data_IF_902238984132
#
_entry.id   IF_902238984132
#
_cell.length_a   1.000
_cell.length_b   1.000
_cell.length_c   1.000
_cell.angle_alpha   90.00
_cell.angle_beta   90.00
_cell.angle_gamma   90.00
#
_symmetry.space_group_name_H-M   'P 1'
#
loop_
_entity.id
_entity.type
_entity.pdbx_description
1 polymer ?
#
# COMPACT_ATOMS: atom_id res chain seq x y z
N UNK A 1 -17.48 18.50 -1.29
CA UNK A 1 -16.89 17.75 -0.66
C UNK A 1 -15.16 18.13 -1.18
N UNK A 2 -14.74 18.70 -0.36
CA UNK A 2 -13.09 18.71 -0.32
C UNK A 2 -12.79 17.35 -1.09
N UNK A 3 -12.03 16.93 -2.15
CA UNK A 3 -11.18 15.94 -1.98
C UNK A 3 -10.13 16.03 -0.89
N UNK A 4 -10.04 15.07 -0.06
CA UNK A 4 -8.79 14.56 0.66
C UNK A 4 -7.59 15.06 -0.03
N UNK A 5 -6.40 15.85 -0.27
CA UNK A 5 -5.34 15.71 -0.95
C UNK A 5 -4.76 14.92 -0.85
N UNK A 6 -4.86 13.82 0.12
CA UNK A 6 -3.61 13.02 0.23
C UNK A 6 -4.12 11.31 -0.48
N UNK A 7 -5.49 11.33 -0.70
CA UNK A 7 -6.14 9.77 -1.52
C UNK A 7 -6.07 9.94 -2.72
N UNK A 8 -5.55 11.13 -3.28
CA UNK A 8 -5.10 10.82 -5.20
C UNK A 8 -4.04 10.74 -4.95
N UNK A 9 -2.71 10.94 -4.22
CA UNK A 9 -1.24 10.57 -4.40
C UNK A 9 -0.95 9.30 -3.58
N UNK A 10 -1.64 8.86 -2.92
CA UNK A 10 -1.73 7.32 -2.73
C UNK A 10 -2.17 6.25 -4.00
N UNK A 11 -3.37 6.81 -4.56
CA UNK A 11 -3.71 6.10 -5.73
C UNK A 11 -3.11 6.23 -6.81
N UNK A 12 -2.88 7.53 -7.01
CA UNK A 12 -1.95 7.55 -8.31
C UNK A 12 -0.21 6.72 -8.31
N UNK A 13 0.00 6.51 -7.26
CA UNK A 13 1.35 5.95 -7.05
C UNK A 13 1.31 4.51 -6.87
N UNK A 14 0.06 4.03 -6.34
CA UNK A 14 -0.50 2.78 -6.80
C UNK A 14 -0.65 2.35 -8.04
N UNK A 15 -1.21 3.19 -9.09
CA UNK A 15 -1.01 3.03 -10.33
C UNK A 15 0.27 3.12 -11.20
N UNK A 16 0.93 4.11 -10.64
CA UNK A 16 2.29 4.43 -11.18
C UNK A 16 3.30 2.86 -10.96
N UNK A 17 3.26 1.83 -9.48
CA UNK A 17 3.71 1.23 -9.21
C UNK A 17 3.38 0.05 -10.28
N UNK A 18 2.10 -0.21 -9.77
CA UNK A 18 1.01 -1.48 -11.06
C UNK A 18 1.26 -1.36 -12.42
N UNK A 19 1.48 0.17 -12.98
CA UNK A 19 1.77 -0.06 -14.20
C UNK A 19 3.13 -0.57 -15.25
N UNK A 20 3.94 0.08 -14.32
CA UNK A 20 5.41 -0.32 -14.56
C UNK A 20 5.43 -1.90 -14.42
N UNK A 21 4.87 -2.56 -13.14
CA UNK A 21 4.61 -4.00 -13.29
C UNK A 21 3.77 -4.86 -14.72
N UNK A 22 2.99 -4.05 -14.95
CA UNK A 22 1.78 -4.92 -15.77
C UNK A 22 2.22 -4.59 -17.41
N UNK A 23 3.47 -3.65 -17.97
CA UNK A 23 3.57 -2.92 -19.10
C UNK A 23 4.78 -4.43 -20.03
N UNK A 24 5.11 -5.37 -18.92
CA UNK A 24 5.31 -6.57 -19.31
C UNK A 24 4.80 -7.58 -18.86
N UNK A 25 3.47 -7.63 -18.60
CA UNK A 25 2.59 -8.83 -18.69
C UNK A 25 0.68 -8.69 -19.66
N UNK A 26 1.17 -9.96 -20.01
CA UNK A 26 -0.09 -9.74 -20.98
C UNK A 26 -1.42 -10.09 -19.93
N UNK A 27 -1.67 -10.74 -18.73
CA UNK A 27 -2.71 -11.02 -18.21
C UNK A 27 -2.42 -10.56 -16.63
N UNK A 28 -3.01 -9.85 -15.91
CA UNK A 28 -2.92 -10.16 -14.32
C UNK A 28 -3.90 -10.60 -13.06
N UNK A 29 -3.84 -10.78 -11.98
CA UNK A 29 -5.13 -11.17 -11.10
C UNK A 29 -4.65 -10.45 -10.02
N UNK A 30 -5.38 -9.05 -9.70
CA UNK A 30 -5.85 -8.35 -8.89
C UNK A 30 -6.40 -8.74 -7.51
N UNK A 31 -6.08 -8.48 -6.39
CA UNK A 31 -6.48 -8.55 -5.43
C UNK A 31 -6.60 -7.06 -4.43
N UNK A 32 -7.59 -6.56 -4.04
CA UNK A 32 -7.67 -5.01 -3.70
C UNK A 32 -8.77 -4.89 -2.61
N UNK A 33 -8.50 -4.17 -1.46
CA UNK A 33 -9.76 -3.97 -0.46
C UNK A 33 -10.07 -2.09 -0.84
N UNK A 34 -9.82 -1.86 -1.94
CA UNK A 34 -9.66 -0.50 -2.32
C UNK A 34 -10.73 -0.63 -2.89
N UNK A 35 -11.88 0.36 -2.91
CA UNK A 35 -12.71 0.37 -3.73
C UNK A 35 -12.61 1.42 -4.54
N UNK A 36 -11.94 2.74 -5.02
CA UNK A 36 -11.10 3.23 -6.04
C UNK A 36 -10.22 2.48 -6.81
N UNK A 37 -9.64 1.82 -6.29
CA UNK A 37 -8.54 0.84 -7.30
C UNK A 37 -9.50 -0.68 -8.08
N UNK A 38 -10.37 -1.28 -7.00
CA UNK A 38 -10.86 -1.86 -8.16
C UNK A 38 -12.08 -1.38 -8.84
N UNK A 39 -12.33 -0.23 -8.88
CA UNK A 39 -13.35 0.77 -9.68
C UNK A 39 -12.21 1.62 -11.33
N UNK A 40 -11.45 2.04 -11.30
CA UNK A 40 -10.28 2.12 -11.93
C UNK A 40 -9.96 0.75 -12.66
N UNK A 41 -9.63 -0.34 -12.17
CA UNK A 41 -8.47 -1.54 -12.45
C UNK A 41 -9.29 -2.68 -13.60
N UNK A 42 -10.91 -2.52 -12.90
CA UNK A 42 -12.14 -3.16 -13.67
C UNK A 42 -12.24 -3.03 -15.18
N UNK A 43 -11.92 -1.82 -15.39
CA UNK A 43 -12.28 -1.42 -16.40
C UNK A 43 -10.74 -1.96 -17.79
N UNK A 44 -9.51 -2.37 -17.23
CA UNK A 44 -8.32 -2.95 -17.85
C UNK A 44 -9.02 -4.26 -18.35
N UNK A 45 -8.96 -4.57 -19.61
CA UNK A 45 -9.28 -6.05 -20.36
C UNK A 45 -8.50 -7.31 -19.98
N UNK A 46 -7.59 -6.11 -19.42
CA UNK A 46 -6.20 -7.70 -19.23
C UNK A 46 -6.24 -8.28 -17.86
N UNK A 47 -6.89 -7.61 -17.14
CA UNK A 47 -6.93 -7.42 -15.70
C UNK A 47 -8.18 -8.41 -14.95
N UNK A 48 -7.96 -9.69 -14.07
CA UNK A 48 -9.21 -9.96 -13.56
C UNK A 48 -9.17 -8.94 -11.47
N UNK A 49 -10.19 -8.77 -11.22
CA UNK A 49 -9.99 -7.96 -10.40
C UNK A 49 -11.07 -8.52 -9.38
N UNK A 50 -10.56 -8.88 -7.81
CA UNK A 50 -11.16 -9.19 -7.13
C UNK A 50 -10.91 -8.08 -6.14
N UNK A 51 -12.49 -7.87 -5.37
CA UNK A 51 -12.24 -6.90 -4.37
C UNK A 51 -13.35 -7.72 -3.04
N UNK A 52 -11.99 -7.54 -1.73
CA UNK A 52 -12.48 -8.20 -0.33
C UNK A 52 -13.88 -7.64 -0.28
N UNK A 53 -14.35 -8.57 1.07
CA UNK A 53 -15.72 -8.27 1.97
C UNK A 53 -15.25 -7.91 2.74
N UNK A 54 -16.27 -7.28 3.59
CA UNK A 54 -16.26 -6.07 4.85
C UNK A 54 -16.66 -5.26 5.16
N UNK A 55 -16.09 -3.75 6.19
CA UNK A 55 -16.56 -2.85 6.46
C UNK A 55 -16.13 -1.88 5.12
N UNK A 56 -16.81 -0.61 4.87
CA UNK A 56 -16.42 0.31 3.91
C UNK A 56 -15.51 1.46 4.91
N UNK A 57 -14.87 1.60 4.98
CA UNK A 57 -14.38 3.32 5.72
C UNK A 57 -14.62 4.20 4.38
N UNK A 58 -15.90 5.01 5.43
CA UNK A 58 -16.15 6.68 4.50
C UNK A 58 -15.01 6.94 4.14
N UNK A 59 -14.04 7.75 4.83
CA UNK A 59 -13.42 8.57 4.91
C UNK A 59 -11.79 8.11 3.98
N UNK A 60 -12.08 6.94 3.67
CA UNK A 60 -10.65 6.48 2.74
C UNK A 60 -11.39 5.16 1.47
N UNK A 61 -12.83 4.73 1.45
CA UNK A 61 -13.21 4.24 0.53
C UNK A 61 -12.53 2.21 0.16
N UNK A 62 -11.60 2.27 1.63
CA UNK A 62 -11.18 1.36 2.16
C UNK A 62 -11.91 0.30 2.81
N UNK A 63 -11.90 -1.03 2.41
CA UNK A 63 -12.69 -2.38 2.84
C UNK A 63 -11.72 -2.45 3.92
N UNK A 64 -12.16 -3.08 5.17
CA UNK A 64 -11.37 -2.85 6.65
C UNK A 64 -12.03 -4.29 7.28
N UNK A 65 -11.86 -5.10 8.14
CA UNK A 65 -12.45 -6.01 9.70
C UNK A 65 -12.04 -7.36 9.02
N UNK A 66 -12.96 -8.04 9.60
CA UNK A 66 -12.62 -9.61 9.70
C UNK A 66 -12.64 -10.32 8.84
N UNK A 67 -13.54 -10.01 7.42
CA UNK A 67 -13.75 -10.56 6.94
C UNK A 67 -12.42 -10.10 5.31
N UNK A 68 -12.03 -8.79 5.44
CA UNK A 68 -10.86 -8.37 4.64
C UNK A 68 -9.87 -8.89 5.62
N UNK A 69 -9.44 -9.15 6.53
CA UNK A 69 -8.41 -9.69 6.82
C UNK A 69 -8.36 -10.92 6.74
N UNK A 70 -9.27 -11.86 6.96
CA UNK A 70 -9.39 -13.36 6.69
C UNK A 70 -8.98 -13.58 5.28
N UNK A 71 -9.50 -12.35 4.17
CA UNK A 71 -9.63 -12.77 2.72
C UNK A 71 -7.97 -12.84 2.32
N UNK A 72 -7.00 -11.37 2.68
CA UNK A 72 -5.87 -11.61 1.97
C UNK A 72 -4.89 -12.64 3.65
N UNK A 73 -5.32 -12.51 4.22
CA UNK A 73 -4.66 -14.10 5.00
C UNK A 73 -4.72 -15.50 4.05
N UNK A 74 -5.77 -15.65 3.36
CA UNK A 74 -5.93 -16.96 3.22
C UNK A 74 -5.07 -16.73 1.65
N UNK A 75 -4.60 -15.48 0.93
CA UNK A 75 -4.16 -15.78 -0.22
C UNK A 75 -2.85 -15.78 -0.49
N UNK A 76 -2.12 -16.16 -1.47
CA UNK A 76 -0.35 -15.97 -1.37
C UNK A 76 -0.69 -15.24 -2.87
N UNK A 77 0.45 -14.41 -2.86
CA UNK A 77 0.20 -13.21 -4.04
C UNK A 77 2.31 -13.19 -4.87
N UNK A 78 2.40 -12.76 -5.80
CA UNK A 78 3.63 -12.43 -6.12
C UNK A 78 4.33 -10.93 -5.99
N UNK A 79 3.60 -10.10 -5.71
CA UNK A 79 3.59 -8.85 -5.52
C UNK A 79 2.47 -8.27 -4.48
N UNK A 80 2.78 -7.54 -3.62
CA UNK A 80 1.92 -7.03 -2.42
C UNK A 80 2.44 -5.81 -2.75
N UNK A 81 1.24 -4.27 -2.35
CA UNK A 81 1.71 -2.71 -2.24
C UNK A 81 0.46 -2.32 -1.19
N UNK A 82 1.40 -1.45 -0.08
CA UNK A 82 0.43 -1.51 0.54
C UNK A 82 0.94 0.21 1.18
N UNK A 83 0.01 1.23 1.61
CA UNK A 83 0.31 2.56 1.99
C UNK A 83 0.05 2.29 3.40
N UNK A 84 0.83 3.52 3.52
CA UNK A 84 0.85 3.51 5.40
C UNK A 84 0.56 5.29 5.73
N UNK A 85 0.46 5.34 6.87
CA UNK A 85 -0.33 7.21 7.49
C UNK A 85 1.54 7.22 8.16
N UNK A 86 2.37 6.74 8.76
CA UNK A 86 3.68 7.53 9.41
C UNK A 86 4.74 5.96 8.80
N UNK A 87 5.82 6.96 8.86
CA UNK A 87 7.75 5.67 8.48
C UNK A 87 8.66 6.93 9.61
N UNK A 88 8.79 6.11 10.63
CA UNK A 88 9.65 6.45 11.38
C UNK A 88 11.02 6.57 11.07
N UNK A 89 11.71 7.26 11.83
CA UNK A 89 13.39 6.68 11.79
C UNK A 89 14.08 5.81 11.46
N UNK A 90 13.60 4.54 12.01
CA UNK A 90 14.30 3.19 11.85
C UNK A 90 13.50 2.22 11.04
N UNK A 91 12.67 2.76 10.45
CA UNK A 91 12.19 2.37 8.87
C UNK A 91 10.63 1.47 9.60
N UNK A 92 10.51 1.91 10.84
CA UNK A 92 8.86 1.05 11.54
C UNK A 92 7.86 1.91 10.41
N UNK A 93 6.68 0.90 10.20
CA UNK A 93 5.28 1.38 8.77
C UNK A 93 4.48 1.35 10.42
N UNK A 94 3.87 2.68 9.79
CA UNK A 94 2.55 2.45 10.77
C UNK A 94 0.94 2.85 10.04
N UNK A 95 0.52 2.68 10.78
CA UNK A 95 -1.42 3.13 10.36
C UNK A 95 -1.75 3.69 11.38
N UNK A 96 -2.93 4.83 11.42
CA UNK A 96 -3.88 5.41 12.32
C UNK A 96 -4.33 4.98 12.55
N UNK A 97 -5.10 3.43 12.29
CA UNK A 97 -5.95 2.95 12.36
C UNK A 97 -5.71 1.29 12.49
N UNK A 98 -6.37 0.57 13.62
CA UNK A 98 -5.76 -0.82 14.33
C UNK A 98 -6.02 -1.91 12.93
N UNK A 99 -7.49 -1.74 12.60
CA UNK A 99 -8.23 -2.41 11.66
C UNK A 99 -7.55 -2.16 10.24
N UNK A 100 -7.11 -1.69 9.68
CA UNK A 100 -6.25 -0.96 8.74
C UNK A 100 -5.11 -1.89 8.44
N UNK A 101 -4.39 -1.42 9.38
CA UNK A 101 -3.13 -2.12 10.28
C UNK A 101 -3.28 -3.56 10.14
N UNK A 102 -3.93 -4.09 10.25
CA UNK A 102 -4.24 -5.36 10.50
C UNK A 102 -4.52 -5.99 9.36
N UNK A 103 -5.68 -5.48 8.01
CA UNK A 103 -5.03 -6.02 7.00
C UNK A 103 -3.82 -5.80 5.92
N UNK A 104 -2.86 -4.67 6.11
CA UNK A 104 -2.29 -4.51 5.37
C UNK A 104 -0.99 -5.39 6.02
N UNK A 105 -1.17 -5.70 7.48
CA UNK A 105 -0.38 -7.06 7.40
C UNK A 105 -0.42 -7.78 6.88
N UNK A 106 -1.74 -8.39 6.55
CA UNK A 106 -1.99 -9.82 6.10
C UNK A 106 -1.73 -9.60 4.99
N UNK A 107 -1.99 -8.51 3.98
CA UNK A 107 -1.44 -8.30 2.79
C UNK A 107 -0.09 -8.89 2.21
N UNK A 108 1.07 -8.26 3.35
CA UNK A 108 2.32 -8.32 3.59
C UNK A 108 2.73 -9.72 3.60
N UNK A 109 2.16 -10.60 4.47
CA UNK A 109 2.27 -11.79 4.98
C UNK A 109 2.22 -12.66 4.08
N UNK A 110 1.72 -12.92 3.07
CA UNK A 110 2.09 -14.25 2.13
C UNK A 110 2.20 -13.24 0.78
N UNK A 111 3.38 -12.25 0.67
CA UNK A 111 3.77 -12.12 -0.59
C UNK A 111 5.14 -12.38 -0.79
N UNK A 112 5.77 -12.40 -2.28
CA UNK A 112 6.84 -13.11 -2.46
C UNK A 112 7.44 -11.31 -2.17
N UNK A 113 7.03 -10.18 -2.96
CA UNK A 113 7.71 -8.93 -3.43
C UNK A 113 6.83 -8.20 -2.39
N UNK A 114 7.20 -7.09 -1.52
CA UNK A 114 6.68 -6.28 -0.49
C UNK A 114 7.08 -4.71 -0.61
N UNK A 115 6.23 -3.82 -1.08
CA UNK A 115 6.45 -2.91 -1.29
C UNK A 115 5.70 -1.47 -0.35
N UNK A 116 6.00 -0.92 0.06
CA UNK A 116 5.92 0.31 0.87
C UNK A 116 4.92 1.45 0.24
N UNK A 117 3.87 2.00 -0.51
CA UNK A 117 4.28 3.38 -0.93
C UNK A 117 3.37 4.69 0.01
N UNK A 118 4.37 5.16 -0.04
CA UNK A 118 4.07 6.83 0.97
C UNK A 118 4.46 7.75 0.52
N UNK A 119 3.69 8.77 1.64
CA UNK A 119 4.01 10.57 0.80
C UNK A 119 5.26 10.58 1.82
N UNK A 120 6.17 11.47 1.05
CA UNK A 120 7.19 12.20 2.13
C UNK A 120 7.06 12.90 3.14
N UNK A 121 5.87 13.47 2.95
CA UNK A 121 5.29 14.33 4.51
C UNK A 121 4.90 13.40 5.32
N UNK A 122 4.93 11.93 5.53
CA UNK A 122 4.69 11.40 6.55
C UNK A 122 5.99 10.29 7.04
N UNK A 123 7.12 10.99 6.08
CA UNK A 123 8.62 10.31 6.93
C UNK A 123 8.90 10.96 8.63
N UNK A 124 9.33 10.46 9.19
CA UNK A 124 10.57 10.68 10.18
C UNK A 124 9.24 11.06 11.13
N UNK A 125 7.54 10.12 11.30
CA UNK A 125 6.42 10.21 12.02
C UNK A 125 6.31 8.73 13.03
N UNK A 126 5.43 8.70 13.83
CA UNK A 126 4.70 7.77 14.53
C UNK A 126 3.76 7.45 14.72
N UNK A 127 2.87 6.43 14.33
CA UNK A 127 1.32 6.27 13.90
C UNK A 127 0.81 4.90 15.63
N UNK A 128 -0.17 5.15 15.85
CA UNK A 128 -0.64 4.19 16.79
C UNK A 128 -0.53 2.64 16.27
N UNK A 129 -0.54 2.15 14.87
CA UNK A 129 -0.98 0.70 14.69
C UNK A 129 0.39 0.80 13.82
N UNK A 130 0.77 -0.20 13.81
CA UNK A 130 2.67 -0.83 13.55
C UNK A 130 2.49 -1.97 12.80
N UNK A 131 2.67 -1.88 11.09
CA UNK A 131 2.22 -2.83 10.23
C UNK A 131 3.23 -3.67 10.04
N UNK A 132 4.91 -3.14 9.54
CA UNK A 132 5.79 -3.83 9.16
C UNK A 132 6.96 -3.38 9.69
N UNK A 133 7.91 -3.78 9.40
CA UNK A 133 9.35 -2.65 9.56
C UNK A 133 10.46 -2.88 7.69
N UNK A 134 10.38 -1.53 7.22
CA UNK A 134 10.61 -1.58 5.98
C UNK A 134 11.84 -2.51 5.11
N UNK A 135 12.70 -3.29 6.47
CA UNK A 135 13.84 -4.19 6.29
C UNK A 135 13.20 -5.25 5.91
N UNK A 136 12.16 -5.78 6.01
CA UNK A 136 10.75 -6.78 5.54
C UNK A 136 10.66 -6.74 4.02
N UNK A 137 10.76 -5.56 3.55
CA UNK A 137 10.08 -5.08 2.32
C UNK A 137 11.57 -4.60 1.53
N UNK A 138 10.80 -4.93 -0.22
CA UNK A 138 12.05 -5.08 -0.97
C UNK A 138 12.28 -3.59 -1.61
N UNK A 139 10.96 -2.49 -1.61
CA UNK A 139 11.23 -0.96 -1.47
C UNK A 139 10.58 -0.24 -0.88
N UNK A 140 10.24 1.24 -0.25
CA UNK A 140 9.68 2.37 -0.14
C UNK A 140 9.70 2.93 -0.95
N UNK A 141 8.42 3.39 -2.22
CA UNK A 141 8.42 4.37 -3.05
C UNK A 141 7.37 5.18 -2.51
N UNK A 142 8.25 6.47 -2.42
CA UNK A 142 8.06 7.78 -2.14
C UNK A 142 7.87 8.59 -3.07
N UNK A 143 7.45 10.17 -3.02
CA UNK A 143 7.50 11.25 -3.97
C UNK A 143 8.99 11.82 -3.73
N UNK A 144 9.15 12.62 -4.28
CA UNK A 144 10.70 13.13 -4.48
C UNK A 144 10.60 14.20 -2.97
N UNK A 145 11.68 14.00 -2.35
CA UNK A 145 11.77 14.84 -1.12
C UNK A 145 13.00 15.17 -0.55
N UNK A 146 13.37 16.14 -0.17
CA UNK A 146 14.96 16.43 0.12
C UNK A 146 15.16 15.99 2.09
N UNK A 147 14.00 14.79 2.25
CA UNK A 147 14.01 14.44 3.65
C UNK A 147 14.99 13.80 3.94
N UNK A 148 15.91 13.92 4.97
CA UNK A 148 17.39 13.20 5.62
C UNK A 148 16.92 12.38 5.91
N UNK A 149 15.52 12.05 6.32
CA UNK A 149 15.18 10.48 6.60
C UNK A 149 14.71 9.49 5.61
N UNK A 150 14.56 9.77 4.51
CA UNK A 150 14.29 9.07 3.14
C UNK A 150 15.91 8.51 2.80
N UNK A 151 16.62 9.73 2.80
CA UNK A 151 18.49 9.30 2.67
C UNK A 151 18.76 8.27 3.61
N UNK A 152 17.99 8.18 5.08
CA UNK A 152 18.41 7.71 5.88
C UNK A 152 18.02 6.05 5.75
N UNK A 153 17.04 6.07 5.49
CA UNK A 153 15.98 4.44 4.95
C UNK A 153 16.70 4.11 3.48
N UNK A 154 17.36 4.88 3.02
CA UNK A 154 18.25 4.36 1.77
C UNK A 154 19.11 3.10 1.85
N UNK A 155 19.89 3.17 2.97
CA UNK A 155 20.83 2.56 3.85
C UNK A 155 19.98 1.22 4.22
N UNK A 156 18.81 0.95 4.58
CA UNK A 156 18.34 0.01 5.05
C UNK A 156 17.50 -0.84 3.66
N UNK A 157 16.71 -0.07 2.77
CA UNK A 157 15.72 -0.48 1.80
C UNK A 157 15.82 0.60 0.82
N UNK A 158 15.67 -0.63 -0.80
CA UNK A 158 15.67 0.44 -1.71
C UNK A 158 14.28 1.57 -1.96
N UNK A 159 14.65 2.74 -2.31
CA UNK A 159 13.85 4.06 -2.19
C UNK A 159 13.90 4.40 -3.14
N UNK A 160 12.38 4.83 -3.80
CA UNK A 160 12.32 5.01 -5.52
C UNK A 160 11.66 6.16 -5.40
N UNK A 161 11.75 7.26 -5.38
CA UNK A 161 11.44 8.37 -5.82
C UNK A 161 10.62 8.60 -6.93
N UNK A 162 9.29 8.78 -7.26
CA UNK A 162 8.53 9.40 -8.43
C UNK A 162 8.25 10.71 -8.11
#
# INVERSE_FOLDING_TARGET
>A
VAPSRGLGDVYKRQVYALSNLLDDMDSATIYTNSMQAADFLAHCASLDVHICGGIIRSSTGTIIGNEAYNFFNGICVDYAFISCDAIDDDGEVYSDNIAVAAVESAVLKNAKHKYVLCDSSKLGKRSIAHIVNLRECDALITGKSDSAVADKLAYSVNVDCV
#
